data_IF_001676110109
#
_entry.id   IF_001676110109
#
_cell.length_a   1.000
_cell.length_b   1.000
_cell.length_c   1.000
_cell.angle_alpha   90.00
_cell.angle_beta   90.00
_cell.angle_gamma   90.00
#
_symmetry.space_group_name_H-M   'P 1'
#
loop_
_entity.id
_entity.type
_entity.pdbx_description
1 polymer ?
#
# COMPACT_ATOMS: atom_id res chain seq x y z
N UNK A 1 -8.12 -20.49 -32.09
CA UNK A 1 -8.95 -19.17 -32.02
C UNK A 1 -9.70 -19.24 -30.98
N UNK A 2 -10.10 -19.91 -29.97
CA UNK A 2 -11.08 -20.39 -29.22
C UNK A 2 -10.58 -19.39 -27.91
N UNK A 3 -9.33 -19.38 -28.01
CA UNK A 3 -8.43 -18.93 -26.45
C UNK A 3 -8.80 -17.49 -26.98
N UNK A 4 -8.11 -17.02 -27.79
CA UNK A 4 -8.41 -15.44 -28.18
C UNK A 4 -9.77 -14.63 -27.70
N UNK A 5 -10.63 -15.40 -27.85
CA UNK A 5 -11.84 -14.88 -27.61
C UNK A 5 -12.49 -14.87 -26.17
N UNK A 6 -12.01 -16.41 -25.28
CA UNK A 6 -12.10 -15.83 -23.74
C UNK A 6 -11.14 -14.52 -23.20
N UNK A 7 -10.20 -14.20 -24.11
CA UNK A 7 -9.44 -12.89 -23.43
C UNK A 7 -10.30 -11.51 -24.02
N UNK A 8 -11.19 -11.78 -24.49
CA UNK A 8 -11.87 -10.46 -25.10
C UNK A 8 -13.64 -10.02 -24.40
N UNK A 9 -13.92 -11.61 -24.46
CA UNK A 9 -14.81 -11.49 -23.72
C UNK A 9 -15.68 -11.49 -22.51
N UNK A 10 -14.36 -11.66 -21.91
CA UNK A 10 -15.27 -12.22 -20.32
C UNK A 10 -13.89 -11.47 -19.05
N UNK A 11 -13.54 -10.12 -19.78
CA UNK A 11 -12.96 -9.21 -18.48
C UNK A 11 -13.50 -9.51 -16.71
N UNK A 12 -12.86 -10.64 -16.32
CA UNK A 12 -13.50 -11.47 -15.03
C UNK A 12 -11.91 -12.19 -14.37
N UNK A 13 -12.98 -12.72 -13.35
CA UNK A 13 -11.72 -13.36 -12.77
C UNK A 13 -10.45 -14.65 -13.40
N UNK A 14 -10.58 -15.04 -14.41
CA UNK A 14 -10.02 -15.78 -15.28
C UNK A 14 -9.15 -15.01 -15.73
N UNK A 15 -8.59 -13.66 -16.17
CA UNK A 15 -7.99 -13.30 -16.84
C UNK A 15 -7.18 -12.51 -15.61
N UNK A 16 -7.61 -12.03 -14.65
CA UNK A 16 -6.58 -11.79 -13.37
C UNK A 16 -6.27 -12.59 -12.98
N UNK A 17 -6.84 -14.07 -12.75
CA UNK A 17 -5.59 -15.26 -12.38
C UNK A 17 -4.62 -15.52 -13.31
N UNK A 18 -4.76 -15.53 -14.94
CA UNK A 18 -3.85 -15.75 -15.34
C UNK A 18 -2.45 -14.47 -15.33
N UNK A 19 -2.68 -12.94 -15.24
CA UNK A 19 -2.04 -11.97 -15.19
C UNK A 19 -1.18 -12.06 -13.54
N UNK A 20 -1.56 -12.74 -12.38
CA UNK A 20 -1.44 -13.10 -11.54
C UNK A 20 -0.31 -14.24 -11.47
N UNK A 21 -0.67 -15.20 -12.43
CA UNK A 21 0.12 -16.11 -12.09
C UNK A 21 1.28 -16.09 -13.38
N UNK A 22 1.57 -15.08 -14.15
CA UNK A 22 2.82 -14.33 -15.08
C UNK A 22 3.71 -14.07 -13.92
N UNK A 23 3.00 -12.77 -13.46
CA UNK A 23 3.54 -12.21 -12.45
C UNK A 23 4.01 -13.20 -10.94
N UNK A 24 3.66 -14.56 -10.64
CA UNK A 24 3.81 -15.22 -9.83
C UNK A 24 5.17 -16.13 -10.55
N UNK A 25 5.35 -16.29 -11.70
CA UNK A 25 6.55 -17.08 -11.99
C UNK A 25 7.55 -16.10 -11.85
N UNK A 26 7.54 -15.07 -12.71
CA UNK A 26 8.61 -14.01 -12.74
C UNK A 26 9.07 -13.60 -11.74
N UNK A 27 8.56 -13.16 -10.95
CA UNK A 27 8.60 -12.74 -9.39
C UNK A 27 9.03 -13.71 -8.07
N UNK A 28 8.39 -15.02 -8.40
CA UNK A 28 8.46 -16.10 -7.27
C UNK A 28 7.18 -15.82 -6.33
N UNK A 29 6.61 -16.74 -5.80
CA UNK A 29 5.61 -16.85 -4.56
C UNK A 29 6.16 -16.34 -3.59
N UNK A 30 6.88 -16.18 -3.46
CA UNK A 30 7.79 -15.45 -1.71
C UNK A 30 7.76 -14.21 -2.14
N UNK A 31 8.12 -13.63 -3.32
CA UNK A 31 8.52 -12.07 -3.38
C UNK A 31 7.28 -11.18 -3.12
N UNK A 32 6.43 -11.99 -3.63
CA UNK A 32 5.23 -10.88 -3.64
C UNK A 32 4.91 -10.42 -1.99
N UNK A 33 4.33 -11.64 -1.18
CA UNK A 33 3.98 -11.35 0.36
C UNK A 33 5.45 -10.90 0.82
N UNK A 34 7.17 -11.20 0.72
CA UNK A 34 8.01 -10.48 1.02
C UNK A 34 7.59 -9.08 0.89
N UNK A 35 7.83 -8.34 -0.07
CA UNK A 35 7.69 -7.31 -0.75
C UNK A 35 6.71 -6.33 -0.17
N UNK A 36 5.06 -7.18 -0.20
CA UNK A 36 3.94 -6.42 0.90
C UNK A 36 4.43 -6.19 2.74
N UNK A 37 5.26 -7.20 3.24
CA UNK A 37 5.80 -7.17 4.44
C UNK A 37 6.47 -5.77 4.60
N UNK A 38 7.45 -5.61 3.84
CA UNK A 38 8.41 -4.29 3.12
C UNK A 38 7.85 -2.90 3.65
N UNK A 39 7.42 -3.04 2.16
CA UNK A 39 6.16 -1.98 2.20
C UNK A 39 5.51 -1.52 3.46
N UNK A 40 4.35 -2.69 4.06
CA UNK A 40 3.59 -2.26 5.15
C UNK A 40 4.47 -1.97 6.21
N UNK A 41 5.85 -2.42 6.28
CA UNK A 41 6.74 -1.84 7.47
C UNK A 41 6.75 -0.64 7.56
N UNK A 42 7.15 -0.11 6.00
CA UNK A 42 8.04 1.26 5.83
C UNK A 42 6.61 2.26 5.95
N UNK A 43 5.36 1.82 5.55
CA UNK A 43 4.06 2.71 5.89
C UNK A 43 3.89 3.07 6.87
N UNK A 44 3.69 1.48 8.13
CA UNK A 44 4.02 2.01 9.41
C UNK A 44 4.95 3.10 10.26
N UNK A 45 6.28 2.89 9.90
CA UNK A 45 6.92 3.90 10.54
C UNK A 45 6.58 5.41 9.59
N UNK A 46 6.80 5.24 9.00
CA UNK A 46 6.05 6.84 7.93
C UNK A 46 5.12 7.32 8.79
N UNK A 47 4.17 6.74 9.05
CA UNK A 47 2.85 7.18 9.40
C UNK A 47 2.86 7.16 11.52
N UNK A 48 4.02 6.56 12.02
CA UNK A 48 4.00 6.72 13.05
C UNK A 48 4.96 8.26 13.39
N UNK A 49 6.20 8.15 12.40
CA UNK A 49 6.56 9.85 12.13
C UNK A 49 5.96 10.53 12.39
N UNK A 50 5.04 10.65 11.39
CA UNK A 50 4.36 11.59 10.94
C UNK A 50 3.44 12.09 12.35
N UNK A 51 2.70 10.92 13.15
CA UNK A 51 1.89 11.02 14.29
C UNK A 51 2.90 11.84 15.15
N UNK A 52 3.95 11.64 15.51
CA UNK A 52 5.02 12.36 16.08
C UNK A 52 5.23 13.74 16.11
N UNK A 53 5.46 13.79 14.95
CA UNK A 53 5.82 15.34 14.68
C UNK A 53 4.53 16.28 14.58
N UNK A 54 3.26 15.66 14.31
CA UNK A 54 1.64 16.22 14.61
C UNK A 54 1.63 16.75 16.17
N UNK A 55 1.79 15.63 16.90
CA UNK A 55 1.95 15.92 18.31
C UNK A 55 2.85 17.24 19.13
N UNK A 56 4.20 17.10 18.34
CA UNK A 56 4.90 18.09 19.09
C UNK A 56 4.53 19.55 18.44
N UNK A 57 4.07 19.31 17.15
CA UNK A 57 3.43 20.77 16.91
C UNK A 57 2.23 21.41 17.52
N UNK A 58 1.42 20.21 17.38
CA UNK A 58 -0.20 20.69 18.97
C UNK A 58 0.54 20.68 19.95
N UNK A 59 1.77 20.13 20.58
CA UNK A 59 2.15 20.94 21.78
C UNK A 59 2.65 22.10 22.05
N UNK A 60 3.66 21.94 20.87
CA UNK A 60 4.33 23.56 20.76
C UNK A 60 3.45 24.75 20.63
N UNK A 61 2.13 24.52 20.01
CA UNK A 61 1.01 25.85 19.84
C UNK A 61 0.10 25.88 20.79
N UNK A 62 0.03 24.73 21.57
CA UNK A 62 -0.54 25.49 22.92
C UNK A 62 0.18 25.53 24.26
N UNK A 63 1.58 25.67 24.17
CA UNK A 63 2.46 26.10 24.82
C UNK A 63 2.72 27.65 24.64
N UNK A 64 1.67 28.26 23.58
CA UNK A 64 1.73 30.03 23.36
C UNK A 64 0.84 30.40 24.21
N UNK A 65 1.14 31.06 25.38
CA UNK A 65 0.37 31.42 26.80
C UNK A 65 -0.99 32.06 25.67
N UNK A 66 -2.27 31.57 26.05
CA UNK A 66 -3.08 32.62 25.66
C UNK A 66 -3.30 33.77 26.57
N UNK A 67 -2.49 34.96 25.76
CA UNK A 67 -2.72 36.09 26.71
C UNK A 67 -4.14 36.59 26.60
N UNK A 68 -4.76 35.95 28.11
CA UNK A 68 -5.98 36.39 28.53
C UNK A 68 -6.44 37.80 28.19
N UNK A 69 -6.96 38.40 27.26
CA UNK A 69 -8.26 39.32 27.44
C UNK A 69 -8.24 39.64 28.30
#
# INVERSE_FOLDING_TARGET
MTATLLFLGNFGTGEIIIVALVILVLFGAKKIPDFAKGLGKGIREFKDAIKDVKKEVEDAGNEIPKIKE
#
